data_IF_792891407267
#
_entry.id   IF_792891407267
#
_cell.length_a   1.000
_cell.length_b   1.000
_cell.length_c   1.000
_cell.angle_alpha   90.00
_cell.angle_beta   90.00
_cell.angle_gamma   90.00
#
_symmetry.space_group_name_H-M   'P 1'
#
loop_
_entity.id
_entity.type
_entity.pdbx_description
1 polymer ?
#
# COMPACT_ATOMS: atom_id res chain seq x y z
N UNK A 1 28.08 -26.30 49.57
CA UNK A 1 26.89 -26.43 49.38
C UNK A 1 25.98 -24.77 49.67
N UNK A 2 25.72 -23.74 48.74
CA UNK A 2 25.09 -23.77 47.40
C UNK A 2 25.82 -22.33 46.51
N UNK A 3 25.98 -22.94 45.19
CA UNK A 3 26.52 -21.70 44.57
C UNK A 3 25.57 -21.03 44.17
N UNK A 4 26.21 -19.64 43.64
CA UNK A 4 24.82 -18.66 43.18
C UNK A 4 25.96 -18.22 42.06
N UNK A 5 26.24 -18.96 40.82
CA UNK A 5 26.52 -17.84 39.90
C UNK A 5 26.25 -16.22 39.51
N UNK A 6 27.18 -14.98 38.85
CA UNK A 6 26.86 -14.17 39.20
C UNK A 6 25.83 -14.00 37.48
N UNK A 7 25.55 -14.01 37.28
CA UNK A 7 24.69 -13.31 35.99
C UNK A 7 24.72 -11.31 35.59
N UNK A 8 26.10 -10.92 35.59
CA UNK A 8 26.35 -9.96 34.52
C UNK A 8 26.25 -9.93 33.13
N UNK A 9 25.50 -10.17 32.33
CA UNK A 9 25.84 -10.19 30.68
C UNK A 9 24.65 -9.70 29.95
N UNK A 10 24.13 -8.94 29.23
CA UNK A 10 23.38 -8.69 28.45
C UNK A 10 21.77 -8.05 28.51
N UNK A 11 21.46 -7.19 29.36
CA UNK A 11 20.68 -6.38 29.20
C UNK A 11 20.64 -5.00 29.74
N UNK A 12 21.67 -4.35 29.32
CA UNK A 12 22.04 -2.76 29.22
C UNK A 12 22.93 -2.47 28.03
N UNK A 13 22.79 -2.97 26.94
CA UNK A 13 23.42 -2.29 25.52
C UNK A 13 22.67 -1.45 24.53
N UNK A 14 21.18 -2.31 24.82
CA UNK A 14 20.18 -1.52 24.05
C UNK A 14 19.58 -0.72 23.59
N UNK A 15 19.44 0.09 25.00
CA UNK A 15 18.67 1.48 25.17
C UNK A 15 19.36 2.70 25.41
N UNK A 16 20.46 2.68 24.64
CA UNK A 16 21.31 4.12 24.57
C UNK A 16 21.67 4.39 23.22
N UNK A 17 21.21 3.93 22.33
CA UNK A 17 21.79 4.23 21.00
C UNK A 17 20.69 5.48 20.52
N UNK A 18 19.17 6.00 21.33
CA UNK A 18 18.61 7.34 20.56
C UNK A 18 18.55 8.49 21.36
N UNK A 19 20.21 8.72 21.52
CA UNK A 19 20.65 10.13 21.93
C UNK A 19 22.14 10.40 20.88
N UNK A 20 21.82 10.47 19.75
CA UNK A 20 23.07 11.45 19.47
C UNK A 20 22.23 11.57 17.87
N UNK A 21 22.54 13.44 17.70
CA UNK A 21 21.62 14.36 16.89
C UNK A 21 22.37 13.75 15.41
N UNK A 22 21.40 13.96 14.99
CA UNK A 22 21.29 13.74 13.06
C UNK A 22 21.17 14.83 12.74
N UNK A 23 22.19 15.18 11.72
CA UNK A 23 22.19 16.66 10.58
C UNK A 23 21.23 15.66 10.26
N UNK A 24 19.83 16.18 9.54
CA UNK A 24 19.00 16.04 8.26
C UNK A 24 19.73 15.06 6.90
N UNK A 25 19.76 14.29 6.86
CA UNK A 25 20.59 13.99 5.58
C UNK A 25 18.58 13.93 4.58
N UNK A 26 18.73 14.73 4.40
CA UNK A 26 17.18 15.03 3.18
C UNK A 26 17.80 14.01 1.95
N UNK A 27 17.49 13.27 1.99
CA UNK A 27 17.09 12.53 0.74
C UNK A 27 16.13 13.53 0.32
N UNK A 28 16.45 14.42 -0.85
CA UNK A 28 15.42 14.74 -1.33
C UNK A 28 15.24 13.82 -2.54
N UNK A 29 14.27 12.76 -2.44
CA UNK A 29 13.97 12.16 -2.92
C UNK A 29 13.03 13.12 -3.95
N UNK A 30 13.26 14.15 -4.94
CA UNK A 30 12.34 14.41 -5.87
C UNK A 30 11.00 13.42 -5.85
N UNK A 31 10.30 13.38 -5.33
CA UNK A 31 8.80 13.19 -5.92
C UNK A 31 9.08 14.13 -7.55
N UNK A 32 8.70 13.47 -8.60
CA UNK A 32 8.92 14.10 -9.54
C UNK A 32 7.54 14.67 -9.72
N UNK A 33 7.66 16.16 -10.43
CA UNK A 33 5.94 16.90 -10.15
C UNK A 33 4.68 15.77 -10.36
N UNK A 34 4.14 15.06 -9.82
CA UNK A 34 2.96 14.30 -9.87
C UNK A 34 2.00 14.67 -8.25
N UNK A 35 2.17 15.36 -7.93
CA UNK A 35 1.49 15.34 -6.37
C UNK A 35 0.06 14.38 -6.60
N UNK A 36 0.26 13.39 -6.78
CA UNK A 36 -1.09 12.58 -6.89
C UNK A 36 -1.78 12.47 -5.11
N UNK A 37 -2.72 12.87 -5.48
CA UNK A 37 -3.65 12.55 -3.80
C UNK A 37 -3.59 11.25 -3.82
N UNK A 38 -2.75 10.94 -2.34
CA UNK A 38 -3.12 9.63 -2.13
C UNK A 38 -4.82 9.53 -1.60
N UNK A 39 -4.87 8.33 -1.70
CA UNK A 39 -6.24 7.65 -1.29
C UNK A 39 -6.09 6.73 0.03
N UNK A 40 -7.01 6.37 0.95
CA UNK A 40 -6.23 5.56 1.81
C UNK A 40 -7.97 4.89 2.77
N UNK A 41 -8.08 3.85 3.13
CA UNK A 41 -8.99 3.32 4.71
C UNK A 41 -8.07 3.83 5.62
N UNK A 42 -8.88 3.55 6.71
CA UNK A 42 -8.15 3.01 8.22
C UNK A 42 -9.55 2.29 9.08
N UNK A 43 -8.36 1.06 9.77
CA UNK A 43 -8.96 0.40 11.00
C UNK A 43 -9.94 1.31 11.52
N UNK A 44 -10.86 0.28 11.88
CA UNK A 44 -12.12 0.60 12.86
C UNK A 44 -11.39 0.68 14.53
N UNK A 45 -9.89 0.59 15.08
CA UNK A 45 -10.11 0.37 16.04
C UNK A 45 -8.89 2.05 16.40
N UNK A 46 -8.88 2.68 15.22
CA UNK A 46 -8.11 3.86 15.40
C UNK A 46 -8.81 5.47 15.79
N UNK A 47 -8.19 6.21 16.80
CA UNK A 47 -8.15 7.56 16.76
C UNK A 47 -9.26 8.23 15.96
N UNK A 48 -8.90 8.12 14.83
CA UNK A 48 -9.63 8.62 13.32
C UNK A 48 -10.93 8.85 13.63
N UNK A 49 -11.92 7.83 13.96
CA UNK A 49 -13.20 7.17 13.60
C UNK A 49 -13.54 7.93 14.28
N UNK A 50 -15.00 8.55 13.75
CA UNK A 50 -15.78 8.97 14.31
C UNK A 50 -15.68 10.62 14.41
N UNK A 51 -14.24 10.67 14.14
CA UNK A 51 -14.02 12.46 13.87
C UNK A 51 -14.74 13.29 12.81
N UNK A 52 -14.86 14.36 13.06
CA UNK A 52 -15.83 15.23 11.79
C UNK A 52 -14.67 14.67 10.52
N UNK A 53 -15.17 14.70 9.35
CA UNK A 53 -14.76 15.15 8.16
C UNK A 53 -14.28 16.56 8.12
N UNK A 54 -13.20 16.99 7.96
CA UNK A 54 -12.35 18.02 8.45
C UNK A 54 -12.64 18.73 6.85
N UNK A 55 -12.75 18.40 5.58
CA UNK A 55 -13.38 18.91 4.52
C UNK A 55 -14.88 19.70 4.58
N UNK A 56 -15.63 18.97 5.16
CA UNK A 56 -17.15 19.06 4.87
C UNK A 56 -17.54 19.90 6.69
N UNK A 57 -17.24 18.94 7.62
CA UNK A 57 -17.55 19.04 9.25
C UNK A 57 -18.85 18.26 9.20
N UNK A 58 -19.50 17.37 8.51
CA UNK A 58 -20.76 16.80 8.09
C UNK A 58 -20.85 15.54 8.84
N UNK A 59 -20.45 14.71 8.94
CA UNK A 59 -20.20 13.38 8.32
C UNK A 59 -18.99 13.14 9.81
N UNK A 60 -19.12 11.75 10.74
CA UNK A 60 -17.90 11.67 11.40
C UNK A 60 -17.42 10.31 10.52
N UNK A 61 -16.34 10.09 10.72
CA UNK A 61 -15.04 8.83 9.83
C UNK A 61 -15.94 7.87 9.76
N UNK A 62 -15.19 6.65 9.68
CA UNK A 62 -15.93 5.23 9.10
C UNK A 62 -14.59 4.88 8.51
N UNK A 63 -14.00 3.37 8.90
CA UNK A 63 -13.45 2.31 8.45
C UNK A 63 -13.89 1.62 7.32
N UNK A 64 -15.25 2.43 6.43
CA UNK A 64 -15.62 2.71 5.38
C UNK A 64 -15.19 3.50 4.39
N UNK A 65 -14.78 4.24 4.81
CA UNK A 65 -14.51 5.52 3.90
C UNK A 65 -13.18 5.81 3.05
N UNK A 66 -13.01 6.11 2.19
CA UNK A 66 -12.10 5.97 1.45
C UNK A 66 -11.73 7.79 1.69
N UNK A 67 -11.10 8.09 2.29
CA UNK A 67 -9.73 9.47 2.37
C UNK A 67 -9.07 9.86 1.65
N UNK A 68 -8.40 11.19 2.38
CA UNK A 68 -7.11 11.77 1.85
C UNK A 68 -6.95 13.14 2.73
N UNK A 69 -5.35 13.17 2.48
CA UNK A 69 -5.44 14.07 3.73
C UNK A 69 -6.14 15.70 3.75
N UNK A 70 -6.20 16.06 4.74
CA UNK A 70 -7.16 17.40 4.99
C UNK A 70 -6.49 18.80 3.75
N UNK A 71 -5.13 18.59 3.63
CA UNK A 71 -4.96 18.84 2.61
C UNK A 71 -4.71 18.47 1.18
N UNK A 72 -5.60 17.54 1.04
CA UNK A 72 -5.66 16.79 -0.26
C UNK A 72 -4.62 15.96 -1.08
N UNK A 73 -3.11 16.58 -0.51
CA UNK A 73 -1.89 16.14 -0.63
C UNK A 73 -1.64 15.71 0.67
N UNK A 74 -0.37 14.72 1.06
CA UNK A 74 0.05 15.06 1.93
C UNK A 74 0.86 16.34 2.63
N UNK A 75 1.09 16.38 3.67
CA UNK A 75 1.31 17.95 3.98
C UNK A 75 2.17 18.17 5.01
N UNK A 76 2.68 18.83 5.47
CA UNK A 76 3.87 18.70 6.80
C UNK A 76 2.94 19.13 8.32
N UNK A 77 2.99 18.02 9.30
CA UNK A 77 1.93 18.05 10.42
C UNK A 77 2.53 18.74 11.37
N UNK A 78 1.35 19.05 12.31
CA UNK A 78 0.30 17.85 12.53
C UNK A 78 -0.75 18.42 11.89
N UNK A 79 -1.26 17.74 11.22
CA UNK A 79 -2.86 17.87 10.29
C UNK A 79 -3.83 17.34 10.90
N UNK A 80 -5.26 18.06 10.88
CA UNK A 80 -6.41 17.87 11.11
C UNK A 80 -7.01 16.29 10.61
N UNK A 81 -7.74 15.89 11.35
CA UNK A 81 -8.45 14.46 11.07
C UNK A 81 -8.55 14.55 9.26
N UNK A 82 -8.57 13.48 8.24
CA UNK A 82 -8.48 13.14 6.82
C UNK A 82 -9.58 14.21 6.36
N UNK A 83 -9.87 13.89 5.62
CA UNK A 83 -11.71 14.18 4.34
C UNK A 83 -11.89 13.26 3.82
N UNK A 84 -13.08 12.76 3.90
CA UNK A 84 -13.69 11.65 3.15
C UNK A 84 -14.00 12.24 1.82
N UNK A 85 -12.71 11.90 0.53
CA UNK A 85 -13.37 11.60 -0.69
C UNK A 85 -14.49 11.07 -1.65
N UNK A 86 -14.42 9.51 -0.95
CA UNK A 86 -15.56 8.54 -0.89
C UNK A 86 -16.06 8.21 0.03
N UNK A 87 -17.70 8.24 -0.01
CA UNK A 87 -18.00 7.66 1.39
C UNK A 87 -18.25 6.31 1.38
N UNK A 88 -18.46 5.51 2.34
CA UNK A 88 -18.60 3.76 2.14
C UNK A 88 -20.09 3.79 1.65
N UNK A 89 -21.05 4.76 1.91
CA UNK A 89 -22.19 4.42 1.82
C UNK A 89 -22.74 5.25 0.25
N UNK A 90 -23.81 5.41 0.36
CA UNK A 90 -24.35 6.11 -1.17
C UNK A 90 -23.93 7.49 -1.26
N UNK A 91 -23.52 8.42 -1.97
CA UNK A 91 -23.37 8.15 -3.18
C UNK A 91 -21.56 7.13 -3.64
N UNK A 92 -21.19 7.00 -2.47
CA UNK A 92 -19.81 5.98 -2.55
C UNK A 92 -20.02 5.12 -2.80
N UNK A 93 -19.32 4.46 -2.06
CA UNK A 93 -19.17 2.83 -2.54
C UNK A 93 -20.25 2.15 -2.08
N UNK A 94 -21.16 2.18 -1.55
CA UNK A 94 -22.58 1.63 -1.10
C UNK A 94 -22.81 0.29 -0.43
N UNK A 95 -21.97 0.58 0.39
CA UNK A 95 -22.59 -0.56 1.86
C UNK A 95 -23.10 -0.21 2.51
N UNK A 96 -24.07 -1.53 2.75
CA UNK A 96 -25.44 -1.49 3.22
C UNK A 96 -25.64 -1.08 4.32
N UNK A 97 -24.27 -1.33 5.23
CA UNK A 97 -24.32 -0.93 6.78
C UNK A 97 -23.72 0.35 6.95
N UNK A 98 -23.11 0.94 5.90
CA UNK A 98 -22.58 2.50 6.61
C UNK A 98 -23.74 3.34 7.00
N UNK A 99 -24.76 3.91 6.88
CA UNK A 99 -25.69 4.24 7.32
C UNK A 99 -26.17 4.34 9.25
N UNK A 100 -25.35 3.08 9.44
CA UNK A 100 -25.07 2.14 10.90
C UNK A 100 -23.82 2.22 11.39
N UNK A 101 -22.96 2.82 10.71
CA UNK A 101 -21.65 2.90 10.95
C UNK A 101 -21.46 4.32 11.77
N UNK A 102 -21.68 4.79 10.94
CA UNK A 102 -21.34 6.70 10.66
C UNK A 102 -21.59 7.24 12.43
N UNK A 103 -20.81 7.61 12.88
CA UNK A 103 -20.83 8.45 14.02
C UNK A 103 -20.59 7.04 15.26
N UNK A 104 -20.26 6.05 15.24
CA UNK A 104 -19.55 4.95 16.00
C UNK A 104 -17.91 5.49 16.66
N UNK A 105 -17.67 4.97 17.30
CA UNK A 105 -16.30 5.41 18.45
C UNK A 105 -15.19 4.27 18.01
N UNK A 106 -13.72 5.08 18.34
CA UNK A 106 -12.99 3.84 18.18
C UNK A 106 -13.10 2.91 18.57
N UNK A 107 -12.38 1.43 18.17
CA UNK A 107 -12.43 0.35 18.64
C UNK A 107 -13.68 -0.42 18.87
N UNK A 108 -14.88 0.44 18.43
CA UNK A 108 -16.15 -0.21 18.03
C UNK A 108 -16.71 -0.50 16.73
N UNK A 109 -16.95 -1.92 16.07
CA UNK A 109 -16.82 -1.85 14.75
C UNK A 109 -17.85 -1.40 14.02
N UNK A 110 -17.98 -0.73 13.12
CA UNK A 110 -18.84 -0.20 12.17
C UNK A 110 -19.29 -1.39 11.33
N UNK A 111 -19.12 -2.27 10.91
CA UNK A 111 -18.58 -3.44 10.23
C UNK A 111 -18.92 -3.01 8.71
N UNK A 112 -18.18 -2.55 7.86
CA UNK A 112 -17.31 -1.45 6.88
C UNK A 112 -16.42 -1.51 6.29
N UNK A 113 -15.35 -1.87 7.26
CA UNK A 113 -13.62 -1.91 7.03
C UNK A 113 -13.94 -2.26 5.63
N UNK A 114 -12.68 -1.30 4.51
CA UNK A 114 -12.40 -1.29 3.45
C UNK A 114 -10.82 -1.58 3.97
N UNK A 115 -10.58 -3.22 2.88
CA UNK A 115 -8.87 -3.86 3.46
C UNK A 115 -8.45 -3.71 2.53
N UNK A 116 -8.97 -3.58 1.13
CA UNK A 116 -7.76 -2.87 0.47
C UNK A 116 -8.32 -2.09 -0.84
N UNK A 117 -8.04 -1.47 -2.07
CA UNK A 117 -7.94 -0.54 -2.69
C UNK A 117 -7.46 -0.45 -3.93
N UNK A 118 -8.44 0.02 -5.11
CA UNK A 118 -8.07 0.07 -6.41
C UNK A 118 -8.55 0.51 -7.20
N UNK A 119 -8.25 1.34 -8.32
CA UNK A 119 -9.04 2.03 -9.23
C UNK A 119 -9.07 1.10 -10.38
N UNK A 120 -8.77 0.14 -11.00
CA UNK A 120 -7.87 -0.42 -11.88
C UNK A 120 -7.72 0.02 -13.08
N UNK A 121 -6.46 1.07 -12.42
CA UNK A 121 -6.02 1.97 -13.37
C UNK A 121 -4.68 1.81 -13.46
N UNK A 122 -3.89 0.97 -12.50
CA UNK A 122 -2.51 1.07 -12.16
C UNK A 122 -1.46 0.42 -13.49
N UNK A 123 -0.53 0.88 -13.70
CA UNK A 123 0.74 0.68 -14.72
C UNK A 123 0.34 -0.86 -15.62
N UNK A 124 0.08 -1.87 -16.24
CA UNK A 124 0.37 -2.40 -16.86
C UNK A 124 1.67 -2.95 -16.66
N UNK A 125 2.15 -3.97 -15.73
CA UNK A 125 3.57 -3.85 -15.27
C UNK A 125 4.06 -5.03 -16.68
N UNK A 126 5.54 -4.68 -17.09
CA UNK A 126 6.12 -5.30 -18.61
C UNK A 126 7.23 -5.73 -18.09
N UNK A 127 7.94 -6.80 -18.32
CA UNK A 127 9.22 -7.78 -17.99
C UNK A 127 10.45 -6.93 -18.46
N UNK A 128 10.19 -6.11 -19.53
CA UNK A 128 11.49 -5.02 -19.88
C UNK A 128 11.36 -3.98 -20.38
N UNK A 129 11.80 -2.71 -20.59
CA UNK A 129 11.83 -1.76 -21.01
C UNK A 129 12.73 -0.63 -20.42
N UNK A 130 12.43 0.89 -20.18
CA UNK A 130 12.89 1.72 -19.69
C UNK A 130 11.99 2.00 -18.45
N UNK A 131 11.05 1.30 -18.55
CA UNK A 131 10.11 1.87 -17.12
C UNK A 131 10.75 1.60 -15.80
N UNK A 132 10.61 2.42 -14.93
CA UNK A 132 10.95 2.33 -14.03
C UNK A 132 9.49 2.37 -12.51
N UNK A 133 9.81 1.42 -11.74
CA UNK A 133 8.58 0.76 -10.84
C UNK A 133 8.94 1.29 -9.25
N UNK A 134 7.83 2.02 -8.53
CA UNK A 134 7.68 2.00 -7.20
C UNK A 134 6.85 1.67 -6.65
N UNK A 135 7.31 0.56 -5.98
CA UNK A 135 6.20 0.46 -4.93
C UNK A 135 5.90 0.56 -3.65
N UNK A 136 4.59 1.01 -3.18
CA UNK A 136 4.39 2.18 -2.05
C UNK A 136 3.52 1.20 -1.16
N UNK A 137 3.85 1.12 -0.07
CA UNK A 137 3.16 0.10 0.79
C UNK A 137 2.75 0.53 2.47
N UNK A 138 1.70 -0.20 3.17
CA UNK A 138 1.46 0.42 4.85
C UNK A 138 1.85 -0.85 5.22
N UNK A 139 2.11 -0.86 6.68
CA UNK A 139 1.86 -2.54 7.62
C UNK A 139 1.35 -1.96 8.82
N UNK A 140 0.99 -3.12 9.29
CA UNK A 140 0.60 -2.84 10.78
C UNK A 140 1.14 -2.55 11.80
N UNK A 141 0.76 -1.77 13.16
CA UNK A 141 1.66 -1.97 13.96
C UNK A 141 2.85 -2.90 14.75
N UNK A 142 2.27 -4.02 14.15
CA UNK A 142 3.54 -5.05 14.54
C UNK A 142 4.68 -5.16 13.56
N UNK A 143 4.78 -4.63 12.48
CA UNK A 143 5.76 -4.57 11.70
C UNK A 143 7.40 -4.96 12.05
N UNK A 144 7.93 -5.69 11.86
CA UNK A 144 9.45 -5.05 12.44
C UNK A 144 10.85 -4.66 11.10
N UNK A 145 10.16 -4.83 9.41
CA UNK A 145 11.35 -5.08 9.00
C UNK A 145 12.60 -5.62 9.42
N UNK A 146 13.54 -5.13 8.03
CA UNK A 146 14.91 -6.35 8.01
C UNK A 146 16.13 -5.47 8.40
N UNK A 147 16.11 -3.91 8.96
CA UNK A 147 16.73 -3.26 8.90
C UNK A 147 17.89 -3.05 7.82
N UNK A 148 17.47 -2.89 6.23
CA UNK A 148 18.35 -2.21 5.37
C UNK A 148 18.12 -0.96 5.09
N UNK A 149 19.55 -0.32 4.89
CA UNK A 149 19.27 1.18 4.25
C UNK A 149 18.41 1.12 3.04
N UNK A 150 17.79 2.47 2.94
CA UNK A 150 17.42 3.46 3.61
C UNK A 150 16.89 3.71 5.02
N UNK A 151 17.10 4.82 5.82
CA UNK A 151 16.52 5.26 7.01
C UNK A 151 15.65 6.80 6.71
N UNK A 152 14.37 7.21 7.26
CA UNK A 152 13.41 6.12 8.06
C UNK A 152 13.44 5.21 6.88
N UNK A 153 12.19 3.95 8.00
CA UNK A 153 12.07 2.35 7.36
C UNK A 153 11.32 2.00 8.13
N UNK A 154 10.58 0.75 7.69
CA UNK A 154 9.66 -0.22 8.73
C UNK A 154 10.70 -0.86 9.88
N UNK A 155 12.13 -0.70 9.53
CA UNK A 155 12.71 -1.45 10.28
C UNK A 155 13.41 -0.33 12.15
N UNK A 156 13.30 1.01 11.29
CA UNK A 156 13.41 2.41 12.33
C UNK A 156 11.88 2.91 13.38
N UNK A 157 11.25 2.32 12.29
CA UNK A 157 9.40 3.10 12.86
C UNK A 157 8.81 1.89 13.39
N UNK A 158 8.59 0.92 12.92
CA UNK A 158 7.75 -0.39 13.61
C UNK A 158 7.83 -0.84 15.02
N UNK A 159 7.59 -1.80 14.94
CA UNK A 159 7.39 -2.60 16.92
C UNK A 159 8.39 -2.46 17.06
N UNK A 160 9.94 -2.23 16.72
CA UNK A 160 11.21 -2.83 17.42
C UNK A 160 11.82 -1.19 17.53
N UNK A 161 11.43 -0.12 16.75
CA UNK A 161 11.55 0.99 16.43
C UNK A 161 10.80 2.25 17.60
N UNK A 162 10.13 3.25 16.54
CA UNK A 162 9.17 4.09 16.81
C UNK A 162 8.47 4.37 17.12
N UNK A 163 7.65 2.99 17.17
CA UNK A 163 6.09 2.36 17.01
C UNK A 163 5.18 3.55 16.26
N UNK A 164 5.75 4.20 14.80
CA UNK A 164 4.75 4.84 13.84
C UNK A 164 4.88 4.49 12.62
N UNK A 165 5.20 3.63 12.11
CA UNK A 165 5.33 2.68 10.63
C UNK A 165 3.86 2.13 10.51
N UNK A 166 2.42 2.24 11.23
CA UNK A 166 1.27 1.58 11.01
C UNK A 166 0.39 2.47 10.11
N UNK A 167 0.53 4.41 10.51
CA UNK A 167 0.46 5.03 9.55
C UNK A 167 0.75 5.52 8.56
N UNK A 168 2.11 4.81 8.37
CA UNK A 168 2.85 5.55 7.11
C UNK A 168 3.02 4.85 5.78
N UNK A 169 3.40 5.51 5.17
CA UNK A 169 3.69 4.82 3.25
C UNK A 169 5.40 4.83 3.10
N UNK A 170 5.64 3.59 3.15
CA UNK A 170 6.82 3.09 2.70
C UNK A 170 7.18 3.24 0.54
N UNK A 171 8.26 3.72 0.86
CA UNK A 171 8.60 2.66 -1.03
C UNK A 171 9.76 2.38 -1.18
N UNK A 172 9.62 1.24 -2.50
CA UNK A 172 10.97 0.54 -2.62
C UNK A 172 10.65 0.69 -3.99
N UNK A 173 12.47 1.63 -4.61
CA UNK A 173 12.45 1.79 -6.17
C UNK A 173 13.41 0.91 -6.84
N UNK A 174 13.97 0.00 -5.95
CA UNK A 174 15.15 -0.42 -6.41
C UNK A 174 14.40 -2.36 -7.22
N UNK A 175 13.22 -2.50 -6.57
CA UNK A 175 12.25 -3.81 -7.31
C UNK A 175 11.68 -3.58 -8.56
N UNK A 176 12.19 -4.04 -9.43
CA UNK A 176 11.80 -4.11 -11.09
C UNK A 176 10.05 -4.97 -11.14
N UNK A 177 9.99 -5.04 -12.12
CA UNK A 177 8.53 -5.82 -12.20
C UNK A 177 7.98 -7.27 -11.73
N UNK A 178 9.10 -8.39 -11.13
CA UNK A 178 8.55 -9.50 -11.14
C UNK A 178 8.29 -10.45 -12.24
N UNK A 179 8.28 -11.92 -11.86
CA UNK A 179 8.22 -12.08 -10.74
C UNK A 179 9.95 -12.23 -10.17
N UNK A 180 9.26 -12.40 -8.73
CA UNK A 180 10.99 -12.84 -8.37
C UNK A 180 11.24 -14.31 -6.98
N UNK A 181 11.55 -15.26 -7.56
CA UNK A 181 11.91 -16.24 -7.38
C UNK A 181 13.31 -16.30 -5.81
N UNK A 182 13.43 -15.20 -5.28
CA UNK A 182 14.70 -15.04 -4.67
C UNK A 182 14.51 -13.77 -3.17
N UNK A 183 15.03 -14.53 -2.28
CA UNK A 183 14.92 -13.00 -1.02
C UNK A 183 16.44 -13.00 -0.98
N UNK A 184 16.49 -11.67 -1.83
CA UNK A 184 16.98 -10.51 -1.83
C UNK A 184 16.78 -9.85 -0.96
N UNK A 185 17.07 -9.11 0.46
CA UNK A 185 16.94 -8.25 1.07
C UNK A 185 16.98 -6.54 0.46
N UNK A 186 15.89 -5.95 0.62
CA UNK A 186 15.61 -4.59 0.09
C UNK A 186 15.82 -3.60 1.09
N UNK A 187 16.00 -2.36 1.18
CA UNK A 187 15.85 -1.67 1.97
C UNK A 187 14.07 -0.25 1.32
N UNK A 188 13.68 -0.84 2.12
CA UNK A 188 12.50 1.03 1.86
C UNK A 188 12.58 2.24 2.67
N UNK A 189 11.98 2.96 2.33
CA UNK A 189 12.05 4.41 2.91
C UNK A 189 11.03 4.87 3.19
N UNK A 190 10.27 5.59 4.44
CA UNK A 190 9.22 6.11 4.51
C UNK A 190 9.29 7.40 3.36
N UNK A 191 7.97 7.81 2.97
CA UNK A 191 7.82 9.06 2.40
C UNK A 191 6.34 9.66 2.82
N UNK A 192 6.08 9.16 3.62
CA UNK A 192 4.91 9.72 4.53
C UNK A 192 4.34 9.24 5.75
N UNK A 193 4.61 10.38 6.35
CA UNK A 193 4.78 9.91 8.15
C UNK A 193 3.27 10.11 8.62
N UNK A 194 2.48 9.42 8.88
CA UNK A 194 1.02 9.55 9.37
C UNK A 194 0.44 10.83 10.04
N UNK A 195 1.36 11.03 11.00
CA UNK A 195 1.40 12.57 11.72
C UNK A 195 1.78 13.85 11.14
N UNK A 196 3.16 13.61 10.50
CA UNK A 196 4.03 14.44 9.82
C UNK A 196 4.62 15.18 11.11
N UNK A 197 5.14 14.54 12.47
CA UNK A 197 5.48 14.92 13.41
C UNK A 197 6.82 14.14 13.78
N UNK A 198 7.93 14.44 15.04
CA UNK A 198 8.81 13.62 14.96
C UNK A 198 8.52 12.33 15.57
N UNK A 199 9.50 11.48 15.45
CA UNK A 199 10.91 11.61 15.48
C UNK A 199 10.93 11.13 14.06
N UNK A 200 10.37 11.54 13.19
CA UNK A 200 11.06 10.66 11.40
C UNK A 200 10.05 11.64 10.74
N UNK A 201 9.03 12.50 10.80
CA UNK A 201 8.66 13.80 10.41
C UNK A 201 8.91 13.63 9.03
N UNK A 202 7.60 14.09 8.31
CA UNK A 202 7.20 13.43 6.81
C UNK A 202 5.71 14.69 6.25
N UNK A 203 5.82 14.99 5.10
CA UNK A 203 4.24 15.13 5.18
C UNK A 203 3.18 14.18 5.62
N UNK A 204 2.71 14.37 6.03
CA UNK A 204 1.84 13.53 7.09
C UNK A 204 0.47 13.58 6.55
N UNK A 205 -1.02 12.68 6.96
CA UNK A 205 -2.06 12.64 6.34
C UNK A 205 -2.95 12.90 7.06
N UNK A 206 -2.72 13.36 8.54
CA UNK A 206 -3.58 13.52 9.21
C UNK A 206 -3.92 12.25 10.30
N UNK A 207 -3.51 11.04 10.28
CA UNK A 207 -3.07 10.02 11.30
C UNK A 207 -2.29 10.19 12.33
N UNK A 208 -3.47 9.76 13.61
CA UNK A 208 -2.51 9.92 14.91
C UNK A 208 -1.68 8.47 15.06
N UNK A 209 -0.67 9.01 15.37
CA UNK A 209 0.92 8.53 15.66
C UNK A 209 1.32 8.63 17.27
N UNK A 210 2.16 7.99 17.99
CA UNK A 210 2.35 6.57 17.14
C UNK A 210 1.50 5.29 18.12
N UNK A 211 1.06 4.41 17.34
CA UNK A 211 0.50 2.97 17.71
C UNK A 211 1.08 1.76 18.31
N UNK A 212 1.15 1.79 19.64
CA UNK A 212 2.37 0.70 19.98
C UNK A 212 2.05 -0.77 19.66
N UNK A 213 2.93 -1.49 19.17
CA UNK A 213 1.99 -2.61 19.20
C UNK A 213 1.44 -4.06 20.69
N UNK A 214 0.29 -3.12 20.94
CA UNK A 214 -0.74 -4.07 22.05
C UNK A 214 -1.56 -4.25 21.72
N UNK A 215 -2.17 -5.74 22.16
CA UNK A 215 -3.03 -5.69 21.71
C UNK A 215 -4.23 -4.81 22.88
N UNK A 216 -5.53 -4.46 22.20
CA UNK A 216 -6.34 -3.73 22.87
C UNK A 216 -7.61 -3.26 21.82
N UNK A 217 -8.05 -2.02 22.77
CA UNK A 217 -9.60 -1.11 21.88
C UNK A 217 -9.96 -0.38 23.11
N UNK A 218 -9.57 0.94 22.46
CA UNK A 218 -9.27 1.56 21.01
C UNK A 218 -8.31 1.63 20.98
N UNK A 219 -7.02 1.78 19.91
CA UNK A 219 -5.53 2.19 19.58
C UNK A 219 -5.13 3.27 19.84
N UNK A 220 -4.00 3.40 20.23
CA UNK A 220 -3.72 4.90 20.38
C UNK A 220 -3.13 5.52 19.29
N UNK A 221 -3.31 5.10 18.49
CA UNK A 221 -2.95 5.71 16.98
C UNK A 221 -3.73 4.81 15.86
N UNK A 222 -3.67 5.74 14.65
CA UNK A 222 -4.38 4.89 13.23
C UNK A 222 -3.01 3.69 12.33
N UNK A 223 -3.58 3.15 11.76
CA UNK A 223 -3.53 2.65 10.77
C UNK A 223 -4.20 2.76 9.60
N UNK A 224 -3.10 2.90 8.50
CA UNK A 224 -3.48 3.09 7.04
C UNK A 224 -3.51 1.71 6.61
N UNK A 225 -4.47 1.79 5.73
CA UNK A 225 -5.29 0.62 5.28
C UNK A 225 -5.51 0.84 3.59
N UNK A 226 -5.48 0.27 2.34
CA UNK A 226 -6.19 0.29 1.07
C UNK A 226 -6.04 1.58 0.29
N UNK A 227 -4.23 1.63 -0.10
CA UNK A 227 -4.13 2.68 -0.69
C UNK A 227 -4.23 3.01 -2.00
N UNK A 228 -4.37 3.98 -2.58
CA UNK A 228 -4.09 4.02 -3.66
C UNK A 228 -3.71 5.85 -3.99
N UNK A 229 -1.98 5.63 -4.40
CA UNK A 229 -1.21 6.87 -4.73
C UNK A 229 -0.83 7.22 -6.26
N UNK A 230 -1.78 6.95 -7.41
CA UNK A 230 -1.45 6.95 -8.80
C UNK A 230 -2.28 7.42 -9.35
N UNK A 231 -3.37 7.50 -8.63
CA UNK A 231 -4.79 8.08 -9.46
C UNK A 231 -5.35 9.43 -9.35
N UNK A 232 -5.05 9.98 -10.28
CA UNK A 232 -5.79 11.00 -10.49
C UNK A 232 -7.02 11.84 -10.29
N UNK A 233 -7.59 13.22 -9.41
CA UNK A 233 -8.43 13.42 -8.99
C UNK A 233 -9.59 13.55 -9.83
N UNK A 234 -9.05 13.84 -11.85
CA UNK A 234 -10.18 13.99 -12.84
C UNK A 234 -10.58 13.03 -13.06
N UNK A 235 -10.45 11.49 -12.36
CA UNK A 235 -11.17 10.58 -12.78
C UNK A 235 -11.96 10.23 -11.38
N UNK A 236 -11.77 10.73 -10.62
CA UNK A 236 -12.17 10.19 -9.08
C UNK A 236 -13.70 11.51 -8.55
N UNK A 237 -14.70 10.82 -8.87
CA UNK A 237 -14.87 9.66 -8.53
C UNK A 237 -15.92 8.89 -9.64
N UNK A 238 -15.21 9.25 -10.97
CA UNK A 238 -16.51 9.14 -11.81
C UNK A 238 -16.16 7.59 -12.43
N UNK A 239 -15.52 6.57 -12.22
CA UNK A 239 -15.12 5.89 -12.74
C UNK A 239 -15.30 4.46 -11.53
N UNK A 240 -15.20 3.09 -11.99
CA UNK A 240 -15.29 2.37 -10.85
C UNK A 240 -14.01 2.01 -9.73
N UNK A 241 -14.82 1.59 -8.64
CA UNK A 241 -13.77 1.83 -7.50
C UNK A 241 -13.95 0.34 -6.91
N UNK A 242 -12.70 -0.35 -6.92
CA UNK A 242 -12.68 -1.77 -6.58
C UNK A 242 -11.79 -1.93 -5.63
N UNK A 243 -12.38 -2.97 -4.53
CA UNK A 243 -11.62 -2.80 -3.05
C UNK A 243 -12.01 -4.41 -2.52
N UNK A 244 -11.38 -4.92 -1.58
CA UNK A 244 -11.57 -5.95 -0.51
C UNK A 244 -12.42 -5.14 0.63
N UNK A 245 -12.81 -6.35 1.65
CA UNK A 245 -13.58 -5.63 2.77
C UNK A 245 -13.05 -6.78 3.98
N UNK A 246 -13.01 -6.63 4.68
CA UNK A 246 -12.47 -7.50 6.16
C UNK A 246 -13.36 -8.72 6.28
N UNK A 247 -12.88 -9.84 6.24
CA UNK A 247 -12.91 -11.16 6.62
C UNK A 247 -13.06 -11.32 8.63
N UNK A 248 -13.33 -12.62 9.07
CA UNK A 248 -13.40 -12.58 10.33
C UNK A 248 -12.16 -12.78 10.78
N UNK A 249 -11.36 -12.99 9.85
CA UNK A 249 -9.82 -13.64 10.47
C UNK A 249 -8.94 -12.81 11.35
N UNK A 250 -9.11 -13.16 12.72
CA UNK A 250 -7.68 -11.75 13.59
C UNK A 250 -6.55 -11.86 13.11
N UNK A 251 -5.89 -10.98 13.25
CA UNK A 251 -4.73 -10.73 13.51
C UNK A 251 -3.85 -11.73 14.90
N UNK A 252 -3.11 -12.51 14.77
CA UNK A 252 -2.83 -13.46 15.56
C UNK A 252 -2.18 -12.29 17.00
N UNK A 253 -1.25 -11.05 16.23
CA UNK A 253 -0.71 -10.68 17.27
C UNK A 253 -1.53 -9.59 18.15
N UNK A 254 -2.54 -8.27 17.36
CA UNK A 254 -3.42 -8.44 18.24
C UNK A 254 -4.04 -9.00 19.05
N UNK A 255 -4.82 -10.16 18.68
CA UNK A 255 -5.57 -11.14 19.49
C UNK A 255 -7.00 -10.25 19.31
N UNK A 256 -7.24 -9.56 18.51
CA UNK A 256 -8.88 -9.06 18.72
C UNK A 256 -9.23 -9.59 17.39
N UNK A 257 -10.60 -10.04 17.14
CA UNK A 257 -11.40 -10.23 16.06
C UNK A 257 -11.43 -8.82 14.97
N UNK A 258 -10.78 -8.84 14.06
CA UNK A 258 -11.65 -8.00 12.60
C UNK A 258 -12.94 -8.16 12.28
N UNK A 259 -13.37 -7.10 11.71
CA UNK A 259 -15.00 -6.81 11.54
C UNK A 259 -15.88 -7.67 10.75
N UNK A 260 -15.15 -8.85 9.87
CA UNK A 260 -16.06 -9.39 9.29
C UNK A 260 -16.66 -8.68 8.49
N UNK A 261 -16.20 -7.44 7.87
CA UNK A 261 -17.28 -6.11 7.13
C UNK A 261 -17.90 -7.37 5.94
N UNK A 262 -17.15 -8.20 5.29
CA UNK A 262 -17.53 -9.18 3.94
C UNK A 262 -18.92 -9.50 4.65
N UNK A 263 -18.70 -10.37 5.58
CA UNK A 263 -20.30 -11.39 6.13
C UNK A 263 -20.93 -10.26 6.27
N UNK A 264 -20.76 -9.78 6.75
CA UNK A 264 -21.80 -8.61 7.65
C UNK A 264 -22.47 -8.04 6.76
N UNK A 265 -21.91 -7.47 5.45
CA UNK A 265 -22.43 -6.40 4.51
C UNK A 265 -23.61 -7.40 3.53
N UNK A 266 -23.03 -9.01 3.71
CA UNK A 266 -23.84 -9.50 2.90
C UNK A 266 -23.30 -10.11 1.43
N UNK A 267 -21.56 -9.05 1.19
CA UNK A 267 -21.54 -8.81 -0.24
C UNK A 267 -20.19 -9.93 -0.42
N UNK A 268 -20.01 -10.49 0.10
CA UNK A 268 -18.78 -11.65 -0.38
C UNK A 268 -17.99 -12.06 0.94
N UNK A 269 -17.41 -13.03 1.04
CA UNK A 269 -16.22 -13.23 1.66
C UNK A 269 -14.99 -12.24 2.03
N UNK A 270 -13.69 -12.10 2.92
CA UNK A 270 -13.00 -10.97 3.23
C UNK A 270 -11.85 -11.32 2.00
N UNK A 271 -11.70 -12.64 1.23
CA UNK A 271 -11.02 -12.76 0.25
C UNK A 271 -11.56 -12.45 -0.89
N UNK A 272 -12.66 -11.93 -1.15
CA UNK A 272 -13.32 -11.32 -2.65
C UNK A 272 -12.68 -9.74 -2.66
N UNK A 273 -13.01 -9.45 -3.97
CA UNK A 273 -12.25 -8.60 -4.73
C UNK A 273 -13.75 -7.76 -5.04
N UNK A 274 -14.36 -7.16 -4.83
CA UNK A 274 -15.82 -6.19 -5.00
C UNK A 274 -15.28 -5.24 -6.02
N UNK A 275 -16.49 -4.31 -6.71
CA UNK A 275 -16.29 -3.58 -7.68
C UNK A 275 -17.44 -2.69 -7.07
N UNK A 276 -17.78 -1.36 -7.18
CA UNK A 276 -18.34 0.13 -7.03
C UNK A 276 -18.69 0.34 -8.35
N UNK A 277 -19.37 -0.47 -9.32
CA UNK A 277 -18.79 -0.36 -11.09
C UNK A 277 -18.99 1.41 -11.39
N UNK A 278 -19.85 2.49 -10.35
CA UNK A 278 -20.36 3.96 -10.51
C UNK A 278 -20.81 4.30 -9.31
N UNK A 279 -20.96 5.53 -8.97
CA UNK A 279 -21.09 6.46 -7.79
C UNK A 279 -22.32 6.04 -7.14
N UNK A 280 -22.30 5.09 -5.98
CA UNK A 280 -23.67 4.55 -5.50
C UNK A 280 -24.26 3.87 -6.02
N UNK A 281 -23.90 2.98 -7.07
CA UNK A 281 -24.42 1.49 -7.51
C UNK A 281 -24.37 0.57 -6.32
N UNK A 282 -24.78 -0.64 -6.06
CA UNK A 282 -24.62 -1.38 -5.14
C UNK A 282 -23.40 -1.98 -5.54
N UNK A 283 -22.05 -2.23 -4.42
CA UNK A 283 -21.02 -3.63 -4.84
C UNK A 283 -21.41 -4.90 -5.12
N UNK A 284 -20.72 -5.24 -6.37
CA UNK A 284 -20.62 -6.24 -6.62
C UNK A 284 -19.58 -7.15 -6.47
N UNK A 285 -19.35 -8.53 -6.65
CA UNK A 285 -17.84 -9.52 -6.50
C UNK A 285 -17.52 -8.80 -7.49
N UNK A 286 -16.80 -8.76 -7.64
CA UNK A 286 -15.75 -8.55 -9.35
C UNK A 286 -14.92 -9.75 -9.39
N UNK A 287 -13.68 -10.32 -8.62
CA UNK A 287 -12.39 -11.40 -8.40
C UNK A 287 -13.04 -12.19 -7.67
N UNK A 288 -13.67 -13.54 -7.14
CA UNK A 288 -13.92 -14.27 -6.31
C UNK A 288 -12.80 -14.56 -5.40
N UNK A 289 -12.68 -15.30 -3.92
CA UNK A 289 -11.68 -15.71 -3.45
C UNK A 289 -11.02 -16.56 -4.05
N UNK A 290 -11.84 -17.08 -4.52
CA UNK A 290 -11.69 -18.85 -5.56
C UNK A 290 -10.84 -18.73 -6.69
N UNK A 291 -11.28 -17.15 -7.34
CA UNK A 291 -10.00 -17.64 -8.10
C UNK A 291 -9.12 -17.24 -8.41
N UNK A 292 -8.54 -16.25 -7.10
CA UNK A 292 -7.15 -15.91 -6.61
C UNK A 292 -6.59 -17.17 -5.89
N UNK A 293 -7.20 -18.51 -5.85
CA UNK A 293 -6.07 -19.01 -5.02
C UNK A 293 -7.00 -19.00 -3.04
N UNK A 294 -7.31 -18.27 -2.84
CA UNK A 294 -7.91 -18.21 -1.37
C UNK A 294 -9.16 -19.08 -1.21
N UNK A 295 -9.13 -19.52 0.06
CA UNK A 295 -10.54 -20.08 0.75
C UNK A 295 -10.38 -21.13 0.08
N UNK A 296 -9.25 -21.75 -0.12
CA UNK A 296 -8.85 -23.17 -0.70
C UNK A 296 -9.23 -24.34 1.03
N UNK A 297 -8.84 -23.68 1.82
CA UNK A 297 -9.73 -24.14 3.29
C UNK A 297 -10.71 -24.12 3.92
N UNK A 298 -11.72 -23.35 3.33
CA UNK A 298 -13.37 -22.81 3.54
C UNK A 298 -13.47 -22.29 3.37
N UNK A 299 -15.13 -21.47 3.70
CA UNK A 299 -15.03 -19.82 3.19
C UNK A 299 -14.84 -18.60 4.52
N UNK A 300 -14.17 -17.91 3.49
CA UNK A 300 -13.91 -16.93 4.87
C UNK A 300 -12.82 -16.90 5.84
N UNK A 301 -12.04 -17.90 5.08
CA UNK A 301 -10.45 -18.58 5.92
C UNK A 301 -9.24 -17.58 5.82
N UNK A 302 -9.04 -16.91 4.40
CA UNK A 302 -8.22 -16.06 4.08
C UNK A 302 -8.37 -14.37 3.99
N UNK A 303 -8.50 -13.80 3.69
CA UNK A 303 -8.60 -12.14 4.20
C UNK A 303 -7.67 -11.69 2.95
N UNK A 304 -7.69 -10.38 2.22
CA UNK A 304 -7.17 -9.79 0.81
C UNK A 304 -6.76 -8.18 1.82
N UNK A 305 -5.50 -7.75 2.21
CA UNK A 305 -5.40 -6.52 2.97
C UNK A 305 -4.52 -5.78 1.93
N UNK A 306 -4.39 -6.20 0.88
CA UNK A 306 -3.92 -5.38 -0.16
C UNK A 306 -4.06 -5.61 -1.70
N UNK A 307 -4.37 -4.59 -2.42
CA UNK A 307 -4.99 -4.87 -3.75
C UNK A 307 -4.30 -3.02 -5.33
N UNK A 308 -3.48 -4.62 -6.19
CA UNK A 308 -2.98 -3.60 -7.12
C UNK A 308 -4.27 -4.44 -8.38
N UNK A 309 -4.89 -3.40 -9.27
CA UNK A 309 -5.66 -3.97 -10.53
C UNK A 309 -5.26 -3.42 -12.04
N UNK A 310 -4.81 -3.45 -12.79
CA UNK A 310 -4.81 -3.19 -13.97
C UNK A 310 -5.98 -3.48 -14.80
N UNK A 311 -7.37 -3.49 -14.84
CA UNK A 311 -8.50 -4.15 -15.49
C UNK A 311 -8.44 -3.48 -16.97
N UNK A 312 -8.67 -4.45 -17.70
CA UNK A 312 -7.99 -4.96 -19.30
C UNK A 312 -9.64 -3.70 -20.19
N UNK A 313 -10.34 -3.08 -19.57
CA UNK A 313 -11.51 -2.20 -20.21
C UNK A 313 -12.53 -3.22 -20.21
N UNK A 314 -12.76 -4.35 -19.87
CA UNK A 314 -14.17 -5.58 -20.34
C UNK A 314 -15.04 -5.23 -18.80
N UNK A 315 -14.90 -4.65 -18.02
CA UNK A 315 -15.53 -4.60 -16.77
C UNK A 315 -15.76 -6.23 -15.93
N UNK A 316 -15.03 -7.02 -16.39
CA UNK A 316 -15.16 -8.67 -16.40
C UNK A 316 -13.82 -9.00 -15.36
N UNK A 317 -13.86 -10.02 -14.43
CA UNK A 317 -12.89 -10.29 -13.89
C UNK A 317 -11.98 -11.48 -15.06
N UNK A 318 -10.96 -11.42 -15.62
CA UNK A 318 -10.20 -12.34 -16.55
C UNK A 318 -8.90 -12.65 -15.97
N UNK A 319 -9.17 -13.84 -15.21
CA UNK A 319 -7.77 -13.98 -14.45
C UNK A 319 -6.54 -14.16 -15.14
N UNK A 320 -5.26 -13.79 -14.83
CA UNK A 320 -4.10 -14.19 -15.59
C UNK A 320 -3.52 -15.13 -15.04
N UNK A 321 -3.00 -16.43 -15.57
CA UNK A 321 -2.81 -17.53 -15.53
C UNK A 321 -1.34 -18.00 -15.89
N UNK A 322 -0.57 -16.93 -16.60
CA UNK A 322 1.15 -17.20 -16.95
C UNK A 322 1.19 -15.45 -16.82
N UNK A 323 2.42 -15.49 -15.91
CA UNK A 323 3.20 -14.00 -15.91
C UNK A 323 3.38 -12.96 -17.00
N UNK A 324 2.69 -11.92 -17.34
CA UNK A 324 2.69 -10.71 -18.18
C UNK A 324 1.56 -11.68 -19.20
N UNK A 325 0.73 -12.01 -19.75
CA UNK A 325 -0.22 -12.58 -20.58
C UNK A 325 -1.24 -11.28 -20.28
N UNK A 326 -1.28 -10.22 -19.11
CA UNK A 326 -2.34 -9.14 -19.15
C UNK A 326 -1.77 -8.38 -20.59
N UNK A 327 -0.63 -7.92 -21.02
CA UNK A 327 -0.11 -7.25 -21.97
C UNK A 327 -0.71 -7.62 -23.60
N UNK A 328 -1.48 -8.84 -23.71
CA UNK A 328 -2.05 -9.04 -24.47
C UNK A 328 -3.47 -8.71 -24.74
N UNK A 329 -4.21 -7.80 -23.63
CA UNK A 329 -5.62 -7.07 -23.57
C UNK A 329 -6.26 -8.07 -23.14
N UNK A 330 -6.10 -9.46 -22.82
CA UNK A 330 -7.03 -10.98 -22.66
C UNK A 330 -7.56 -10.32 -21.23
N UNK A 331 -6.68 -10.42 -19.98
CA UNK A 331 -6.33 -10.94 -19.01
C UNK A 331 -6.32 -9.77 -18.01
N UNK A 332 -7.12 -9.39 -17.04
CA UNK A 332 -6.24 -8.50 -16.00
C UNK A 332 -5.02 -8.77 -15.11
N UNK A 333 -4.58 -7.73 -14.75
CA UNK A 333 -3.23 -8.31 -13.95
C UNK A 333 -3.80 -7.48 -12.39
N UNK A 334 -4.31 -8.59 -11.78
CA UNK A 334 -4.11 -8.39 -10.07
C UNK A 334 -3.43 -8.99 -9.28
N UNK A 335 -2.82 -8.06 -8.46
CA UNK A 335 -2.01 -8.32 -7.52
C UNK A 335 -2.16 -8.56 -5.66
N UNK A 336 -1.99 -9.02 -5.35
CA UNK A 336 -2.76 -8.39 -3.92
C UNK A 336 -1.89 -9.29 -2.93
N UNK A 337 -1.91 -8.56 -1.36
CA UNK A 337 -1.31 -9.25 -0.21
C UNK A 337 -2.47 -9.93 0.42
N UNK A 338 -2.57 -10.76 1.52
CA UNK A 338 -3.30 -11.64 2.90
C UNK A 338 -3.05 -11.08 4.15
N UNK A 339 -3.76 -11.07 5.01
CA UNK A 339 -3.33 -11.25 6.09
C UNK A 339 -2.77 -11.42 6.80
N UNK A 340 -2.32 -11.20 8.18
CA UNK A 340 -1.55 -12.35 8.95
C UNK A 340 -2.69 -13.00 9.82
N UNK A 341 -2.78 -14.66 9.29
CA UNK A 341 -3.39 -15.44 10.07
C UNK A 341 -4.81 -16.41 8.94
N UNK A 342 -4.46 -15.38 7.56
CA UNK A 342 -4.94 -16.56 6.40
C UNK A 342 -4.61 -18.18 6.32
N UNK A 343 -5.70 -18.77 6.14
CA UNK A 343 -5.06 -19.87 6.07
C UNK A 343 -4.11 -20.63 4.74
N UNK A 344 -3.99 -19.58 3.78
CA UNK A 344 -3.16 -19.54 2.78
C UNK A 344 -1.47 -19.85 2.96
N UNK A 345 -1.59 -19.01 4.20
CA UNK A 345 0.13 -18.81 4.43
C UNK A 345 0.71 -19.54 5.27
N UNK A 346 2.07 -20.54 4.21
CA UNK A 346 2.70 -21.01 4.36
C UNK A 346 2.48 -22.41 3.59
N UNK A 347 1.58 -22.25 2.65
CA UNK A 347 1.05 -23.40 1.36
C UNK A 347 2.19 -22.72 0.26
N UNK A 348 2.92 -23.72 -0.78
CA UNK A 348 3.67 -23.36 -1.69
C UNK A 348 3.13 -22.80 -2.66
N UNK A 349 3.55 -21.55 -3.04
CA UNK A 349 3.03 -20.77 -4.40
C UNK A 349 3.50 -21.25 -5.44
N UNK A 350 2.25 -21.03 -6.75
CA UNK A 350 2.57 -21.71 -8.00
C UNK A 350 3.69 -21.08 -8.85
N UNK A 351 4.16 -20.28 -8.66
CA UNK A 351 5.15 -19.42 -9.48
C UNK A 351 6.75 -20.26 -9.16
N UNK A 352 6.84 -19.97 -7.88
CA UNK A 352 8.56 -20.36 -7.24
C UNK A 352 8.14 -21.41 -6.26
N UNK A 353 7.64 -22.04 -5.61
CA UNK A 353 7.07 -22.69 -5.27
C UNK A 353 7.71 -22.55 -3.67
N UNK A 354 7.38 -21.16 -3.22
CA UNK A 354 7.83 -21.00 -1.97
C UNK A 354 6.82 -20.98 -0.77
N UNK A 355 6.76 -21.10 0.33
CA UNK A 355 5.96 -21.38 1.28
C UNK A 355 5.24 -19.44 0.90
N UNK A 356 3.87 -19.31 1.13
CA UNK A 356 3.50 -17.88 1.19
C UNK A 356 3.18 -16.92 2.38
N UNK A 357 3.46 -15.87 2.89
CA UNK A 357 3.69 -14.79 4.04
C UNK A 357 2.87 -13.74 3.84
N UNK A 358 2.45 -13.29 4.79
CA UNK A 358 1.48 -12.08 5.17
C UNK A 358 2.06 -11.25 3.96
N UNK A 359 3.09 -10.86 3.64
CA UNK A 359 3.69 -9.49 3.35
C UNK A 359 4.10 -9.69 1.62
N UNK A 360 4.06 -10.94 1.36
CA UNK A 360 3.92 -11.26 0.04
C UNK A 360 3.00 -10.72 -1.29
N UNK A 361 3.91 -9.92 -2.12
CA UNK A 361 2.65 -9.55 -3.35
C UNK A 361 2.44 -10.68 -4.11
N UNK A 362 1.23 -11.34 -4.35
CA UNK A 362 0.69 -12.66 -4.54
C UNK A 362 -0.09 -12.21 -6.15
N UNK A 363 -0.05 -12.79 -6.78
CA UNK A 363 -1.31 -12.96 -7.69
C UNK A 363 -1.76 -14.56 -8.30
N UNK A 364 -3.03 -14.54 -8.99
CA UNK A 364 -3.78 -15.53 -9.21
C UNK A 364 -2.99 -16.83 -9.62
N UNK A 365 -3.79 -18.05 -9.27
CA UNK A 365 -2.60 -18.96 -9.42
C UNK A 365 -2.67 -19.42 -11.03
N UNK A 366 -1.61 -19.86 -11.33
CA UNK A 366 -0.91 -20.55 -12.27
C UNK A 366 -1.84 -21.54 -12.88
N UNK A 367 -2.30 -22.19 -12.18
CA UNK A 367 -3.30 -23.35 -12.59
C UNK A 367 -4.82 -22.78 -11.34
N UNK A 368 -6.06 -23.13 -12.57
CA UNK A 368 -6.86 -23.25 -11.50
C UNK A 368 -7.19 -24.38 -10.46
N UNK A 369 -7.53 -23.38 -9.32
CA UNK A 369 -8.12 -24.14 -7.76
C UNK A 369 -6.46 -24.56 -7.15
N UNK A 370 -5.27 -23.73 -7.77
CA UNK A 370 -4.19 -24.38 -7.23
C UNK A 370 -4.06 -22.24 -6.23
N UNK A 371 -2.87 -22.30 -5.51
CA UNK A 371 -2.56 -21.58 -4.45
C UNK A 371 -2.18 -20.00 -5.38
N UNK A 372 -2.16 -19.20 -4.80
CA UNK A 372 -1.46 -18.05 -5.20
C UNK A 372 -0.01 -18.14 -5.83
N UNK A 373 0.37 -17.20 -6.70
CA UNK A 373 1.65 -16.97 -7.00
C UNK A 373 2.21 -15.72 -6.21
N UNK A 374 3.88 -16.55 -5.37
CA UNK A 374 4.35 -15.28 -5.42
C UNK A 374 4.95 -14.81 -6.57
N UNK A 375 4.79 -12.80 -6.32
CA UNK A 375 4.98 -11.86 -7.87
C UNK A 375 6.31 -11.67 -6.75
N UNK A 376 6.38 -10.43 -5.66
CA UNK A 376 7.44 -9.85 -5.04
C UNK A 376 7.38 -10.79 -3.55
N UNK A 377 8.44 -11.29 -3.11
CA UNK A 377 8.39 -12.33 -1.85
C UNK A 377 8.76 -10.52 -0.97
N UNK A 378 8.06 -10.74 0.00
CA UNK A 378 7.51 -9.39 1.17
C UNK A 378 9.60 -9.19 1.56
N UNK A 379 10.67 -10.00 1.67
CA UNK A 379 11.94 -9.65 2.11
C UNK A 379 12.18 -8.81 0.83
N UNK A 380 11.94 -8.39 -0.18
CA UNK A 380 12.13 -7.83 -1.69
C UNK A 380 11.23 -6.32 -1.05
N UNK A 381 10.87 -6.21 -0.04
CA UNK A 381 9.90 -5.35 0.20
C UNK A 381 10.74 -4.07 1.55
N UNK A 382 11.93 -5.27 2.03
CA UNK A 382 12.53 -5.15 3.52
C UNK A 382 11.52 -5.37 4.95
N UNK A 383 10.50 -6.60 4.62
CA UNK A 383 9.56 -7.13 5.69
C UNK A 383 10.16 -7.86 6.20
N UNK A 384 9.93 -8.53 7.51
CA UNK A 384 10.19 -9.49 7.69
C UNK A 384 9.67 -10.54 7.87
N UNK A 385 10.15 -11.70 8.01
CA UNK A 385 9.13 -13.10 7.10
C UNK A 385 9.76 -14.34 8.04
N UNK A 386 9.01 -15.62 8.11
CA UNK A 386 9.56 -16.57 8.60
C UNK A 386 10.48 -17.18 7.55
N UNK A 387 10.65 -16.81 6.42
CA UNK A 387 11.57 -17.60 5.36
C UNK A 387 13.03 -16.59 5.70
N UNK A 388 12.71 -15.53 6.02
CA UNK A 388 14.19 -14.56 6.67
C UNK A 388 14.72 -15.19 8.38
N UNK A 389 13.88 -15.79 9.02
CA UNK A 389 14.29 -16.15 10.75
C UNK A 389 13.90 -15.28 11.46
N UNK A 390 12.39 -13.99 11.36
CA UNK A 390 11.25 -13.70 12.32
C UNK A 390 10.49 -14.25 12.47
N UNK A 391 10.00 -14.28 14.02
CA UNK A 391 8.84 -15.24 14.16
C UNK A 391 7.46 -14.94 13.91
N UNK A 392 7.24 -13.96 13.97
CA UNK A 392 6.03 -12.74 13.07
C UNK A 392 6.84 -12.22 11.84
N UNK A 393 5.98 -12.72 10.95
CA UNK A 393 5.88 -12.13 9.71
C UNK A 393 5.32 -10.85 9.30
N UNK A 394 5.72 -10.01 8.80
CA UNK A 394 5.10 -8.10 8.65
C UNK A 394 3.81 -8.80 7.73
N UNK A 395 2.93 -8.35 7.78
CA UNK A 395 1.88 -7.82 6.53
C UNK A 395 2.04 -6.80 5.82
N UNK A 396 1.32 -6.45 4.61
CA UNK A 396 0.90 -5.70 3.78
C UNK A 396 -0.34 -5.16 4.37
N UNK A 397 -1.04 -4.14 4.82
CA UNK A 397 -2.19 -3.46 5.18
C UNK A 397 -2.69 -2.61 3.79
N UNK A 398 -1.54 -2.24 3.10
CA UNK A 398 -1.87 -1.39 1.87
C UNK A 398 -0.93 -1.23 0.79
N UNK A 399 -1.09 -1.54 -0.15
CA UNK A 399 -0.21 -1.91 -1.73
C UNK A 399 -0.48 -1.06 -3.17
N UNK A 400 0.34 -0.54 -3.54
CA UNK A 400 0.17 0.48 -5.01
C UNK A 400 1.27 0.36 -5.36
N UNK A 401 1.48 0.78 -6.80
CA UNK A 401 2.69 0.70 -8.38
C UNK A 401 2.08 1.60 -8.70
N UNK A 402 3.88 2.56 -8.69
CA UNK A 402 3.79 4.04 -9.52
C UNK A 402 4.43 3.32 -10.76
N UNK A 403 3.95 3.63 -11.74
CA UNK A 403 5.19 3.48 -12.92
C UNK A 403 6.06 4.44 -13.59
N UNK A 404 7.42 4.92 -14.22
CA UNK A 404 7.51 6.17 -14.39
C UNK A 404 8.66 5.86 -15.71
N UNK A 405 8.45 6.82 -16.83
CA UNK A 405 9.65 6.30 -17.61
C UNK A 405 10.37 7.24 -17.81
N UNK A 406 11.94 7.13 -17.90
CA UNK A 406 12.81 8.20 -17.94
C UNK A 406 12.50 9.09 -19.44
N UNK A 407 12.06 10.27 -19.14
CA UNK A 407 12.17 11.23 -20.83
C UNK A 407 10.54 11.53 -21.02
N UNK A 408 9.39 11.31 -19.96
CA UNK A 408 8.30 11.61 -19.38
C UNK A 408 8.54 12.65 -19.08
N UNK A 409 8.42 13.98 -19.52
CA UNK A 409 8.33 15.28 -18.85
C UNK A 409 7.56 16.08 -18.85
N UNK A 410 6.41 15.73 -18.95
CA UNK A 410 4.63 16.08 -18.69
C UNK A 410 4.26 15.36 -17.97
N UNK A 411 4.72 13.96 -17.27
CA UNK A 411 4.14 13.24 -16.53
C UNK A 411 2.79 12.40 -17.20
N UNK A 412 2.71 12.45 -18.13
CA UNK A 412 1.34 11.30 -18.76
C UNK A 412 1.65 10.32 -18.94
N UNK A 413 2.38 9.14 -18.66
CA UNK A 413 2.54 7.98 -18.59
C UNK A 413 3.64 7.57 -19.70
N UNK A 414 3.73 8.32 -20.71
CA UNK A 414 4.10 8.10 -22.42
C UNK A 414 5.55 8.99 -22.56
N UNK A 415 6.50 8.56 -23.54
CA UNK A 415 7.47 9.41 -24.38
C UNK A 415 7.00 9.52 -25.97
N UNK A 416 6.34 10.81 -25.86
CA UNK A 416 5.98 11.41 -27.15
C UNK A 416 6.68 12.89 -27.81
N UNK A 417 5.99 13.15 -28.57
CA UNK A 417 6.79 14.45 -29.44
C UNK A 417 6.48 15.29 -28.32
N UNK A 418 5.73 15.06 -27.48
CA UNK A 418 5.06 16.80 -26.51
C UNK A 418 6.59 17.23 -25.74
N UNK A 419 7.02 15.32 -25.36
CA UNK A 419 8.02 15.33 -24.28
C UNK A 419 8.82 15.89 -25.11
N UNK A 420 9.76 15.75 -26.03
CA UNK A 420 10.97 16.12 -26.62
C UNK A 420 10.24 17.59 -27.04
N UNK A 421 9.14 17.89 -27.49
CA UNK A 421 8.95 19.44 -27.56
C UNK A 421 9.26 20.53 -26.40
N UNK A 422 8.79 20.17 -25.12
CA UNK A 422 9.01 20.33 -23.49
C UNK A 422 10.44 20.21 -23.58
N UNK A 423 11.09 19.21 -23.79
CA UNK A 423 12.65 19.48 -23.31
C UNK A 423 13.10 20.62 -24.49
N UNK A 424 13.29 20.32 -25.73
CA UNK A 424 13.35 21.07 -26.72
C UNK A 424 13.09 22.76 -26.62
N UNK A 425 12.11 22.72 -26.18
CA UNK A 425 12.03 24.32 -25.54
C UNK A 425 12.93 24.99 -24.29
N UNK A 426 13.37 23.65 -23.68
CA UNK A 426 14.59 24.23 -22.30
C UNK A 426 15.84 24.17 -22.46
N UNK A 427 15.95 24.12 -24.02
CA UNK A 427 17.31 23.38 -24.03
C UNK A 427 18.46 24.43 -23.83
N UNK A 428 19.49 24.39 -22.85
CA UNK A 428 20.82 25.31 -22.43
C UNK A 428 19.93 25.89 -21.51
N UNK A 429 18.78 24.72 -20.71
CA UNK A 429 18.19 26.04 -19.11
C UNK A 429 19.31 25.10 -18.32
N UNK A 430 19.26 26.13 -17.39
CA UNK A 430 20.33 25.96 -15.94
C UNK A 430 19.72 26.26 -14.93
N UNK A 431 19.03 25.35 -13.98
CA UNK A 431 18.65 25.26 -12.80
C UNK A 431 17.31 24.01 -12.63
N UNK A 432 16.26 24.54 -12.05
CA UNK A 432 15.22 24.00 -12.40
C UNK A 432 13.99 23.92 -13.71
N UNK A 433 14.72 22.96 -14.39
CA UNK A 433 14.04 22.77 -16.25
C UNK A 433 13.19 21.53 -15.98
N UNK A 434 12.25 21.76 -16.82
CA UNK A 434 11.02 20.57 -17.28
C UNK A 434 11.78 19.25 -17.42
N UNK A 435 12.75 20.10 -19.03
CA UNK A 435 13.52 19.03 -19.59
C UNK A 435 14.81 18.38 -19.34
N UNK A 436 15.17 18.83 -17.53
CA UNK A 436 16.34 17.98 -17.33
C UNK A 436 15.75 16.91 -16.43
N UNK A 437 16.37 15.95 -17.50
CA UNK A 437 15.69 14.63 -17.08
C UNK A 437 16.44 13.65 -16.18
N UNK A 438 17.85 13.87 -16.25
CA UNK A 438 19.17 13.41 -15.94
C UNK A 438 19.13 13.87 -13.77
N UNK A 439 18.59 15.28 -14.09
CA UNK A 439 18.69 15.93 -12.71
C UNK A 439 19.59 16.84 -12.43
N UNK A 440 20.90 17.04 -13.29
CA UNK A 440 22.18 17.77 -12.86
C UNK A 440 22.17 18.65 -12.88
N UNK A 441 20.76 19.49 -13.19
CA UNK A 441 20.78 20.80 -12.94
C UNK A 441 20.81 21.61 -14.64
N UNK A 442 21.15 21.05 -15.54
CA UNK A 442 21.19 21.72 -16.99
C UNK A 442 20.33 20.73 -18.18
N UNK A 443 19.76 21.09 -18.90
CA UNK A 443 18.81 20.61 -20.71
C UNK A 443 19.92 20.51 -21.41
N UNK A 444 20.49 19.56 -21.61
CA UNK A 444 21.76 19.47 -22.69
C UNK A 444 21.31 17.93 -23.45
N UNK A 445 22.31 17.62 -24.20
CA UNK A 445 22.39 16.46 -25.25
C UNK A 445 22.09 15.18 -24.46
N UNK A 446 22.60 15.11 -23.26
CA UNK A 446 22.59 14.24 -22.42
C UNK A 446 20.62 14.01 -22.28
N UNK A 447 20.28 14.61 -21.60
CA UNK A 447 18.81 14.73 -21.30
C UNK A 447 17.99 14.41 -22.61
N UNK A 448 18.64 14.75 -23.77
CA UNK A 448 17.76 14.17 -25.70
C UNK A 448 18.14 13.29 -25.73
N UNK A 449 19.32 12.10 -25.04
CA UNK A 449 19.85 10.60 -25.25
C UNK A 449 18.94 10.16 -24.59
N UNK A 450 19.03 10.38 -23.22
CA UNK A 450 18.10 9.70 -21.98
C UNK A 450 16.36 9.36 -22.82
N UNK A 451 15.56 11.12 -23.34
CA UNK A 451 14.64 10.88 -23.58
C UNK A 451 14.53 10.38 -24.51
N UNK A 452 15.05 9.94 -26.22
CA UNK A 452 15.33 9.48 -27.23
C UNK A 452 15.31 7.93 -27.06
N UNK A 453 15.79 7.24 -25.72
CA UNK A 453 16.22 5.91 -25.51
C UNK A 453 14.77 5.44 -24.86
N UNK A 454 14.18 6.09 -24.58
CA UNK A 454 12.72 5.81 -24.27
C UNK A 454 12.05 6.43 -25.12
N UNK A 455 12.10 6.71 -26.05
CA UNK A 455 10.90 7.42 -26.67
C UNK A 455 10.34 5.89 -28.06
N UNK A 456 8.49 6.67 -27.17
CA UNK A 456 7.34 5.05 -27.50
C UNK A 456 7.12 4.47 -26.23
N UNK A 457 8.08 4.50 -25.21
CA UNK A 457 7.85 3.71 -24.10
C UNK A 457 6.66 4.32 -23.38
N UNK A 458 5.75 3.24 -22.56
CA UNK A 458 4.63 3.41 -21.64
C UNK A 458 4.62 2.86 -20.19
N UNK A 459 4.48 3.63 -19.63
CA UNK A 459 3.48 3.10 -18.55
C UNK A 459 2.20 2.87 -18.94
#
# INVERSE_FOLDING_TARGET
MNGEPKSQTRRGALASIVRAAFPAMLAAVAMNSASAQMSFSIDYQGPPIGAPDSCTGAVGLTEGDILVAFTITPAPGPLPPPCILIPGGAPGLGLPLYPGAVGHVPGVPGFVEVDALSYGVEPALRPAGPQQYTWSFSVDEFAFGIGVPPIPSVFTEGAIGATEAAADIFIVNTVGAGPFCGVSPVGNVDVVDGDGLFPFGGPGLGLAEPIPPVAGLPDAGANLDALDADTLNALLPGGPVYFSLDSGVPDIAEGVPNTASALANGLGVGGDVLVTPAPGAAPIVFAPALLLGLDLFGPDTDDLDALILWENGTGVYEPSVTPYDWLTGATDMLMFSVRRGSAVIGAPDSICGLPIEPGDILVPPTVAGGFPGIWIPAEALGLATRRSNFNNADDLNALDVLCSVPGDVDGDGDVDLTDLAILLANFGCVGTCAGDVNGDGVVDLTDLAILLSSFGATC
#
